data_IF_534808320378
#
_entry.id   IF_534808320378
#
_cell.length_a   1.000
_cell.length_b   1.000
_cell.length_c   1.000
_cell.angle_alpha   90.00
_cell.angle_beta   90.00
_cell.angle_gamma   90.00
#
_symmetry.space_group_name_H-M   'P 1'
#
loop_
_entity.id
_entity.type
_entity.pdbx_description
1 polymer ?
#
# COMPACT_ATOMS: atom_id res chain seq x y z
N UNK A 1 0.82 -13.77 -29.31
CA UNK A 1 0.88 -13.40 -28.28
C UNK A 1 1.03 -11.75 -28.89
N UNK A 2 0.09 -11.23 -28.69
CA UNK A 2 0.02 -9.73 -28.96
C UNK A 2 0.66 -8.86 -28.12
N UNK A 3 1.67 -8.07 -28.70
CA UNK A 3 2.48 -7.03 -28.29
C UNK A 3 1.26 -6.26 -27.25
N UNK A 4 1.34 -5.83 -26.17
CA UNK A 4 0.98 -4.91 -25.39
C UNK A 4 1.38 -3.28 -26.22
N UNK A 5 0.74 -2.90 -26.71
CA UNK A 5 1.19 -1.44 -26.80
C UNK A 5 1.19 -0.92 -25.62
N UNK A 6 2.64 -0.03 -25.99
CA UNK A 6 3.26 0.92 -24.51
C UNK A 6 2.17 1.81 -23.71
N UNK A 7 1.60 1.96 -22.77
CA UNK A 7 1.05 2.23 -22.05
C UNK A 7 1.69 3.68 -21.94
N UNK A 8 1.18 4.66 -22.65
CA UNK A 8 1.25 6.27 -22.46
C UNK A 8 0.58 7.08 -21.11
N UNK A 9 1.26 7.08 -20.29
CA UNK A 9 0.90 7.48 -18.81
C UNK A 9 0.50 9.03 -18.87
N UNK A 10 -0.38 10.15 -18.80
CA UNK A 10 -0.88 10.87 -18.46
C UNK A 10 -1.09 11.49 -17.11
N UNK A 11 -0.36 12.29 -16.29
CA UNK A 11 -0.37 12.95 -14.72
C UNK A 11 -1.44 14.18 -15.09
N UNK A 12 -2.21 14.42 -14.53
CA UNK A 12 -3.28 15.80 -14.38
C UNK A 12 -3.32 15.88 -12.88
N UNK A 13 -3.04 17.46 -12.75
CA UNK A 13 -2.92 17.97 -11.35
C UNK A 13 -4.00 18.96 -10.85
N UNK A 14 -4.68 18.42 -9.66
CA UNK A 14 -5.94 19.48 -8.71
C UNK A 14 -4.94 20.14 -7.74
N UNK A 15 -4.96 21.62 -7.43
CA UNK A 15 -4.49 21.68 -6.09
C UNK A 15 -5.66 22.26 -5.37
N UNK A 16 -6.03 22.01 -4.32
CA UNK A 16 -6.96 21.68 -3.20
C UNK A 16 -6.80 22.89 -1.97
N UNK A 17 -6.96 24.51 -2.09
CA UNK A 17 -6.71 24.77 -0.96
C UNK A 17 -7.54 25.15 0.32
N UNK A 18 -7.18 25.52 1.08
CA UNK A 18 -7.98 26.10 2.57
C UNK A 18 -9.39 26.85 1.86
N UNK A 19 -10.49 26.58 2.46
CA UNK A 19 -11.80 26.50 2.20
C UNK A 19 -12.70 25.70 1.03
N UNK A 20 -11.52 25.35 0.34
CA UNK A 20 -12.52 24.18 -0.64
C UNK A 20 -13.00 23.09 0.26
N UNK A 21 -14.04 22.77 -0.33
CA UNK A 21 -15.25 21.61 0.42
C UNK A 21 -14.56 20.15 0.28
N UNK A 22 -13.75 20.14 -0.17
CA UNK A 22 -12.60 18.74 -0.24
C UNK A 22 -11.98 18.65 1.04
N UNK A 23 -11.20 19.94 1.70
CA UNK A 23 -9.70 20.31 2.24
C UNK A 23 -10.13 19.58 3.45
N UNK A 24 -10.99 19.01 4.15
CA UNK A 24 -11.12 18.59 5.24
C UNK A 24 -11.36 17.19 5.35
N UNK A 25 -12.13 16.77 4.16
CA UNK A 25 -11.79 15.32 3.45
C UNK A 25 -10.15 14.38 3.34
N UNK A 26 -9.52 15.45 2.83
CA UNK A 26 -8.22 15.25 2.68
C UNK A 26 -6.76 15.31 3.59
N UNK A 27 -7.42 16.47 4.30
CA UNK A 27 -6.67 16.30 5.71
C UNK A 27 -6.79 15.15 6.25
N UNK A 28 -7.78 14.59 6.92
CA UNK A 28 -8.48 13.58 7.54
C UNK A 28 -7.42 12.22 6.82
N UNK A 29 -7.74 11.66 5.84
CA UNK A 29 -7.22 11.05 4.74
C UNK A 29 -5.61 10.88 4.90
N UNK A 30 -4.72 12.43 5.07
CA UNK A 30 -3.29 11.90 4.79
C UNK A 30 -3.01 12.14 6.51
N UNK A 31 -4.08 12.67 6.78
CA UNK A 31 -3.51 12.13 8.75
C UNK A 31 -3.32 10.84 9.05
N UNK A 32 -4.59 9.82 8.68
CA UNK A 32 -5.00 8.21 8.76
C UNK A 32 -3.96 7.97 7.70
N UNK A 33 -3.43 8.18 6.76
CA UNK A 33 -2.62 7.41 6.07
C UNK A 33 -1.05 7.31 6.74
N UNK A 34 -0.45 8.49 7.60
CA UNK A 34 0.24 8.70 8.46
C UNK A 34 0.15 7.58 9.83
N UNK A 35 -0.70 7.31 10.21
CA UNK A 35 -0.93 7.06 11.64
C UNK A 35 -1.11 5.59 11.16
N UNK A 36 -1.81 4.76 9.92
CA UNK A 36 -1.46 3.50 9.52
C UNK A 36 -0.04 3.34 9.22
N UNK A 37 0.49 4.31 8.43
CA UNK A 37 2.15 3.69 8.62
C UNK A 37 2.83 3.60 9.84
N UNK A 38 2.67 4.58 10.59
CA UNK A 38 3.06 4.27 12.10
C UNK A 38 2.79 3.53 12.92
N UNK A 39 1.79 2.88 12.60
CA UNK A 39 0.71 1.27 13.25
C UNK A 39 1.75 0.67 12.85
N UNK A 40 1.62 0.13 11.58
CA UNK A 40 1.85 -0.89 10.65
C UNK A 40 3.62 -0.79 11.01
N UNK A 41 4.03 0.11 11.13
CA UNK A 41 6.06 0.06 11.63
C UNK A 41 5.71 -0.54 12.98
N UNK A 42 5.39 0.20 14.05
CA UNK A 42 5.25 0.32 15.24
C UNK A 42 5.24 -1.72 15.55
N UNK A 43 3.81 -2.30 14.92
CA UNK A 43 3.73 -3.55 15.01
C UNK A 43 5.22 -4.62 14.79
N UNK A 44 5.64 -4.66 13.30
CA UNK A 44 6.98 -5.00 12.64
C UNK A 44 7.85 -4.92 13.93
N UNK A 45 8.42 -3.52 13.94
CA UNK A 45 9.50 -3.06 15.40
C UNK A 45 8.97 -3.90 16.22
N UNK A 46 7.81 -3.71 17.33
CA UNK A 46 8.55 -4.50 18.80
C UNK A 46 8.21 -6.20 18.58
N UNK A 47 8.01 -6.33 17.42
CA UNK A 47 8.19 -8.33 17.32
C UNK A 47 9.71 -8.06 17.38
N UNK A 48 10.15 -7.00 15.90
CA UNK A 48 11.49 -7.94 15.45
C UNK A 48 12.31 -7.57 16.53
N UNK A 49 12.30 -6.34 17.50
CA UNK A 49 13.32 -6.60 18.38
C UNK A 49 12.72 -7.02 19.96
N UNK A 50 11.97 -6.85 19.73
CA UNK A 50 11.38 -7.86 21.13
C UNK A 50 12.39 -9.56 20.97
N UNK A 51 12.19 -9.95 19.48
CA UNK A 51 12.51 -11.10 19.56
C UNK A 51 13.81 -11.18 18.85
N UNK A 52 14.80 -10.26 18.79
CA UNK A 52 16.00 -10.59 18.61
C UNK A 52 16.99 -10.09 19.60
N UNK A 53 16.50 -9.40 20.48
CA UNK A 53 17.48 -8.99 21.94
C UNK A 53 17.47 -9.98 22.86
N UNK A 54 18.13 -10.21 23.38
CA UNK A 54 18.80 -11.26 24.75
C UNK A 54 18.03 -10.87 25.71
N UNK A 55 17.17 -9.30 26.02
CA UNK A 55 16.51 -9.06 27.15
C UNK A 55 15.35 -8.63 27.56
N UNK A 56 14.42 -9.16 28.60
CA UNK A 56 13.78 -8.69 29.03
C UNK A 56 12.83 -8.53 27.84
N UNK A 57 11.69 -8.40 27.88
CA UNK A 57 10.71 -7.58 26.55
C UNK A 57 10.24 -6.64 27.37
N UNK A 58 10.29 -5.37 26.46
CA UNK A 58 9.46 -4.37 27.10
C UNK A 58 8.04 -4.58 27.32
N UNK A 59 7.13 -3.63 28.00
CA UNK A 59 5.64 -3.81 27.70
C UNK A 59 5.49 -3.36 26.52
N UNK A 60 5.57 -2.67 25.63
CA UNK A 60 4.88 -2.74 24.73
C UNK A 60 5.24 -3.59 23.67
N UNK A 61 6.19 -4.49 23.75
CA UNK A 61 6.35 -5.49 22.91
C UNK A 61 5.67 -7.01 23.36
N UNK A 62 5.86 -7.04 24.49
CA UNK A 62 4.48 -7.88 25.38
C UNK A 62 3.28 -7.49 24.90
N UNK A 63 3.04 -6.63 24.85
CA UNK A 63 1.16 -6.10 24.36
C UNK A 63 0.93 -6.52 22.86
N UNK A 64 2.13 -6.26 22.22
CA UNK A 64 1.99 -6.84 20.73
C UNK A 64 2.03 -7.92 20.52
N UNK A 65 2.98 -8.74 21.00
CA UNK A 65 2.88 -10.55 21.07
C UNK A 65 1.63 -10.75 22.07
N UNK A 66 1.01 -10.64 22.43
CA UNK A 66 -0.43 -10.61 23.26
C UNK A 66 -1.57 -10.70 22.27
N UNK A 67 -1.64 -9.50 21.53
CA UNK A 67 -2.16 -9.10 20.55
C UNK A 67 -2.23 -10.33 19.61
N UNK A 68 -0.63 -11.00 18.79
CA UNK A 68 -1.15 -11.72 18.00
C UNK A 68 -1.53 -13.44 18.41
N UNK A 69 -1.01 -13.61 20.03
CA UNK A 69 -1.36 -14.44 20.47
C UNK A 69 -3.19 -14.97 20.47
N UNK A 70 -3.66 -13.79 21.45
CA UNK A 70 -5.18 -13.59 21.08
C UNK A 70 -5.93 -13.56 19.60
N UNK A 71 -5.06 -13.35 18.89
CA UNK A 71 -5.86 -13.33 17.35
C UNK A 71 -5.53 -14.36 16.12
N UNK A 72 -4.36 -14.97 16.77
CA UNK A 72 -4.00 -16.31 15.41
C UNK A 72 -4.87 -16.99 15.05
N UNK A 73 -5.57 -17.45 16.24
CA UNK A 73 -6.70 -18.72 16.46
C UNK A 73 -7.89 -18.33 14.98
N UNK A 74 -8.79 -17.12 15.37
CA UNK A 74 -9.29 -16.43 14.21
C UNK A 74 -8.99 -16.11 12.90
N UNK A 75 -7.56 -15.54 13.25
CA UNK A 75 -6.57 -15.48 11.77
C UNK A 75 -6.81 -16.69 11.14
N UNK A 76 -6.83 -17.99 11.45
CA UNK A 76 -6.24 -19.12 10.83
C UNK A 76 -7.91 -20.11 10.98
N UNK A 77 -9.47 -19.50 11.45
CA UNK A 77 -10.18 -19.95 11.21
C UNK A 77 -10.31 -19.54 9.85
N UNK A 78 -10.01 -18.00 9.84
CA UNK A 78 -10.57 -17.18 8.19
C UNK A 78 -9.71 -18.08 7.31
N UNK A 79 -8.22 -18.54 7.60
CA UNK A 79 -7.91 -19.08 6.17
C UNK A 79 -8.49 -20.51 5.98
N UNK A 80 -8.81 -21.20 7.00
CA UNK A 80 -9.80 -22.76 6.65
C UNK A 80 -10.91 -22.25 5.65
N UNK A 81 -11.56 -21.48 6.49
CA UNK A 81 -13.11 -21.25 5.58
C UNK A 81 -12.76 -20.55 4.32
N UNK A 82 -11.60 -20.10 4.28
CA UNK A 82 -11.28 -19.26 2.55
C UNK A 82 -10.86 -20.42 1.89
N UNK A 83 -10.32 -21.59 2.45
CA UNK A 83 -9.75 -23.13 1.92
C UNK A 83 -11.19 -23.95 1.23
N UNK A 84 -11.78 -24.01 2.37
CA UNK A 84 -12.71 -24.86 1.92
C UNK A 84 -13.92 -24.05 1.01
N UNK A 85 -13.87 -22.97 0.68
CA UNK A 85 -14.72 -22.63 -0.35
C UNK A 85 -14.03 -22.55 -1.82
N UNK A 86 -12.62 -22.45 -1.44
CA UNK A 86 -11.48 -22.63 -2.70
C UNK A 86 -11.57 -24.11 -3.47
N UNK A 87 -11.74 -25.11 -2.39
CA UNK A 87 -12.04 -26.47 -2.34
C UNK A 87 -13.08 -27.02 -3.19
N UNK A 88 -14.17 -26.34 -2.56
CA UNK A 88 -15.67 -26.89 -3.17
C UNK A 88 -15.79 -26.13 -4.65
N UNK A 89 -15.01 -25.00 -5.17
CA UNK A 89 -15.09 -24.28 -6.01
C UNK A 89 -14.26 -25.23 -7.30
N UNK A 90 -13.20 -25.72 -6.39
CA UNK A 90 -12.29 -26.24 -7.37
C UNK A 90 -12.74 -27.69 -7.69
N UNK A 91 -13.26 -28.62 -7.11
CA UNK A 91 -14.54 -29.77 -7.43
C UNK A 91 -15.38 -29.36 -8.38
N UNK A 92 -15.91 -28.32 -8.35
CA UNK A 92 -16.65 -27.91 -9.85
C UNK A 92 -16.30 -28.11 -10.69
N UNK A 93 -14.49 -27.72 -11.03
CA UNK A 93 -14.19 -27.97 -12.33
C UNK A 93 -14.05 -29.44 -12.96
N UNK A 94 -13.45 -29.48 -14.34
CA UNK A 94 -13.62 -30.74 -14.79
C UNK A 94 -12.20 -31.32 -14.12
N UNK A 95 -11.93 -32.68 -14.32
CA UNK A 95 -10.98 -33.39 -13.65
C UNK A 95 -9.34 -32.91 -14.04
N UNK A 96 -9.40 -32.70 -15.26
CA UNK A 96 -8.28 -32.27 -16.09
C UNK A 96 -8.11 -30.70 -16.07
N UNK A 97 -8.81 -30.25 -15.13
CA UNK A 97 -8.52 -28.43 -14.55
C UNK A 97 -8.41 -28.33 -13.69
N UNK A 98 -8.64 -29.21 -12.69
CA UNK A 98 -8.52 -29.24 -10.82
C UNK A 98 -7.11 -28.86 -10.43
N UNK A 99 -6.76 -28.24 -9.81
CA UNK A 99 -5.17 -27.95 -9.62
C UNK A 99 -5.50 -28.13 -7.66
N UNK A 100 -4.45 -28.94 -7.30
CA UNK A 100 -4.28 -28.77 -5.86
C UNK A 100 -3.92 -27.42 -5.25
N UNK A 101 -4.63 -27.52 -3.92
CA UNK A 101 -5.09 -26.03 -3.17
C UNK A 101 -4.28 -26.71 -1.83
N UNK A 102 -3.35 -25.79 -1.53
CA UNK A 102 -2.53 -25.52 -0.09
C UNK A 102 -3.39 -24.63 0.87
N UNK A 103 -3.58 -25.30 2.05
CA UNK A 103 -3.90 -24.53 3.25
C UNK A 103 -2.69 -23.91 3.70
N UNK A 104 -2.32 -22.71 4.17
CA UNK A 104 -1.20 -22.05 4.54
C UNK A 104 -1.91 -21.23 5.78
N UNK A 105 -1.44 -22.02 7.04
CA UNK A 105 -1.84 -21.63 8.63
C UNK A 105 -0.67 -20.37 9.13
N UNK A 106 -0.93 -19.53 10.02
CA UNK A 106 -0.07 -18.51 10.15
C UNK A 106 0.20 -19.16 11.61
N UNK A 107 1.67 -19.22 11.83
CA UNK A 107 2.13 -19.32 13.17
C UNK A 107 2.68 -18.59 13.68
N UNK A 108 2.82 -18.06 15.42
CA UNK A 108 3.15 -17.18 15.86
C UNK A 108 4.89 -16.80 15.58
N UNK A 109 5.20 -15.33 15.58
CA UNK A 109 6.44 -15.47 15.12
C UNK A 109 7.56 -15.54 16.75
N UNK A 110 8.71 -16.18 16.68
CA UNK A 110 9.40 -16.66 17.50
C UNK A 110 11.05 -15.92 17.33
N UNK A 111 11.75 -16.71 18.31
CA UNK A 111 13.20 -16.42 18.25
C UNK A 111 13.82 -16.54 16.67
N UNK A 112 13.80 -18.04 16.33
CA UNK A 112 14.07 -18.17 15.46
C UNK A 112 13.86 -17.57 14.02
N UNK A 113 12.27 -17.42 14.03
CA UNK A 113 11.80 -15.89 13.17
C UNK A 113 11.06 -14.94 13.50
N UNK A 114 11.60 -14.21 13.85
CA UNK A 114 11.32 -12.93 14.42
C UNK A 114 10.93 -11.81 13.85
N UNK A 115 10.36 -12.25 12.61
CA UNK A 115 9.57 -11.17 11.72
C UNK A 115 7.61 -11.80 11.40
N UNK A 116 7.52 -10.43 11.31
CA UNK A 116 5.84 -10.86 10.47
C UNK A 116 5.81 -10.79 8.79
N UNK A 117 5.39 -11.82 8.27
CA UNK A 117 4.97 -10.71 6.55
C UNK A 117 4.38 -9.45 6.70
N UNK A 118 3.59 -9.23 5.05
CA UNK A 118 2.74 -8.63 5.24
C UNK A 118 1.14 -8.99 5.37
N UNK A 119 1.46 -10.25 4.76
CA UNK A 119 -0.43 -11.29 4.92
C UNK A 119 -0.45 -11.27 6.44
N UNK A 120 0.54 -11.75 7.26
CA UNK A 120 0.08 -12.10 8.36
C UNK A 120 -0.20 -10.87 9.14
N UNK A 121 0.08 -9.79 9.05
CA UNK A 121 -0.34 -8.12 9.48
C UNK A 121 -1.34 -8.13 9.18
N UNK A 122 -1.46 -8.31 7.83
CA UNK A 122 -2.90 -7.97 7.17
C UNK A 122 -3.93 -8.55 8.18
N UNK A 123 -3.84 -10.21 7.54
CA UNK A 123 -4.57 -10.82 8.45
C UNK A 123 -5.13 -10.29 9.46
N UNK A 124 -3.87 -10.19 10.95
CA UNK A 124 -4.08 -9.50 12.12
C UNK A 124 -4.63 -8.19 12.57
N UNK A 125 -4.49 -7.62 11.72
CA UNK A 125 -5.26 -6.33 11.57
C UNK A 125 -6.87 -6.27 11.25
N UNK A 126 -7.44 -7.27 10.16
CA UNK A 126 -8.53 -7.16 10.01
C UNK A 126 -8.84 -8.31 11.11
N UNK A 127 -8.30 -9.09 11.76
CA UNK A 127 -8.67 -10.23 12.90
C UNK A 127 -9.17 -9.21 14.25
N UNK A 128 -8.39 -8.20 14.62
CA UNK A 128 -8.94 -7.51 15.47
C UNK A 128 -9.58 -5.78 15.56
N UNK A 129 -9.98 -5.81 14.12
CA UNK A 129 -10.37 -4.88 13.64
C UNK A 129 -9.58 -3.53 14.18
N UNK A 130 -8.15 -3.50 13.95
CA UNK A 130 -7.59 -2.37 14.14
C UNK A 130 -8.15 -1.20 13.18
N UNK A 131 -7.74 0.01 14.34
CA UNK A 131 -8.56 1.38 14.27
C UNK A 131 -8.08 1.98 12.64
N UNK A 132 -6.96 2.34 12.40
CA UNK A 132 -5.86 2.94 11.93
C UNK A 132 -6.41 1.94 10.21
N UNK A 133 -6.12 0.95 10.73
CA UNK A 133 -6.11 -0.10 9.03
C UNK A 133 -7.78 0.21 8.38
N UNK A 134 -8.82 0.27 9.51
CA UNK A 134 -10.10 0.71 9.28
C UNK A 134 -10.65 1.60 9.35
N UNK A 135 -9.53 2.84 9.45
CA UNK A 135 -9.97 4.68 9.02
C UNK A 135 -9.95 5.18 7.39
N UNK A 136 -9.14 4.21 6.38
CA UNK A 136 -9.00 4.40 5.10
C UNK A 136 -9.40 3.21 4.37
N UNK A 137 -10.00 3.53 3.36
CA UNK A 137 -10.38 2.55 2.34
C UNK A 137 -9.49 1.31 2.80
N UNK A 138 -9.42 -0.16 2.75
CA UNK A 138 -8.77 -1.61 2.45
C UNK A 138 -7.58 -1.01 1.44
N UNK A 139 -7.78 -1.24 0.32
CA UNK A 139 -6.37 -0.97 -0.61
C UNK A 139 -5.38 0.04 -0.35
N UNK A 140 -6.05 0.85 0.21
CA UNK A 140 -5.21 2.41 0.66
C UNK A 140 -4.29 2.03 1.90
N UNK A 141 -4.55 1.59 2.55
CA UNK A 141 -4.54 0.76 3.82
C UNK A 141 -3.31 -0.25 3.28
N UNK A 142 -3.75 -1.34 3.16
CA UNK A 142 -2.89 -2.06 2.30
C UNK A 142 -1.68 -1.19 1.19
N UNK A 143 -1.87 -1.21 0.66
CA UNK A 143 -0.81 -0.06 -0.21
C UNK A 143 0.17 0.48 0.99
N UNK A 144 -0.50 1.29 2.27
CA UNK A 144 0.54 2.01 2.66
C UNK A 144 1.33 0.58 3.68
N UNK A 145 1.00 -0.12 3.94
CA UNK A 145 1.20 -1.62 4.80
C UNK A 145 2.33 -1.98 3.64
N UNK A 146 2.37 -2.36 2.86
CA UNK A 146 3.40 -2.91 1.35
C UNK A 146 4.68 -1.85 1.37
N UNK A 147 4.24 -0.50 1.61
CA UNK A 147 5.05 0.28 1.40
C UNK A 147 6.33 0.34 2.25
N UNK A 148 5.84 -0.21 4.15
CA UNK A 148 5.99 0.01 5.00
C UNK A 148 7.01 -1.21 5.06
N UNK A 149 6.44 -2.74 4.59
CA UNK A 149 7.09 -4.05 4.81
C UNK A 149 8.14 -3.64 3.34
N UNK A 150 8.39 -3.05 2.46
CA UNK A 150 9.60 -2.65 1.33
C UNK A 150 10.74 -1.82 1.91
N UNK A 151 10.50 -1.39 3.05
CA UNK A 151 11.25 -0.05 4.18
C UNK A 151 11.84 -1.33 4.34
N UNK A 152 11.13 -2.28 5.33
CA UNK A 152 11.83 -3.37 6.07
C UNK A 152 12.66 -4.60 5.32
N UNK A 153 12.02 -4.40 4.31
CA UNK A 153 12.67 -5.92 3.44
C UNK A 153 13.81 -4.81 2.76
N UNK A 154 14.07 -3.48 2.83
CA UNK A 154 15.60 -3.12 2.50
C UNK A 154 16.08 -2.70 3.22
N UNK A 155 15.95 -2.95 4.73
CA UNK A 155 16.59 -3.02 5.90
C UNK A 155 17.48 -4.27 6.04
N UNK A 156 16.86 -5.12 5.97
CA UNK A 156 17.45 -6.58 6.53
C UNK A 156 18.04 -6.78 5.44
N UNK A 157 18.41 -6.83 4.01
CA UNK A 157 19.02 -6.68 2.69
C UNK A 157 20.16 -5.86 2.96
N UNK A 158 19.78 -4.77 3.44
CA UNK A 158 21.43 -3.93 4.14
C UNK A 158 21.89 -4.36 5.40
N UNK A 159 21.11 -4.83 6.11
CA UNK A 159 22.00 -5.43 7.37
C UNK A 159 22.85 -6.59 7.26
N UNK A 160 22.01 -7.20 6.18
CA UNK A 160 23.01 -8.95 5.82
C UNK A 160 23.96 -8.92 4.99
N UNK A 161 23.97 -7.88 4.08
CA UNK A 161 25.48 -7.37 3.34
C UNK A 161 26.32 -6.53 4.16
N UNK A 162 26.01 -5.62 5.14
CA UNK A 162 26.57 -4.89 6.63
C UNK A 162 27.68 -6.04 7.12
N UNK A 163 26.92 -6.91 7.62
CA UNK A 163 27.48 -7.77 8.01
C UNK A 163 28.86 -8.76 7.06
N UNK A 164 28.73 -8.78 6.23
CA UNK A 164 29.79 -8.83 4.71
C UNK A 164 30.69 -7.96 4.47
N UNK A 165 29.90 -6.65 4.21
CA UNK A 165 30.96 -5.97 3.63
C UNK A 165 30.71 -4.20 4.72
N UNK A 166 31.12 -4.56 5.46
CA UNK A 166 30.88 -3.22 6.72
C UNK A 166 31.93 -2.01 5.73
N UNK A 167 32.55 -2.16 5.26
CA UNK A 167 33.00 -0.85 4.30
C UNK A 167 32.57 -0.17 3.57
N UNK A 168 31.61 -1.02 3.20
CA UNK A 168 30.95 -0.38 1.49
C UNK A 168 29.43 0.71 2.34
N UNK A 169 29.73 0.62 4.03
CA UNK A 169 28.76 1.86 4.52
C UNK A 169 29.21 2.58 5.28
N UNK A 170 28.56 3.54 5.50
CA UNK A 170 29.11 4.73 6.48
C UNK A 170 28.82 4.35 7.87
N UNK A 171 27.91 3.35 8.14
CA UNK A 171 27.82 2.99 9.38
C UNK A 171 26.54 1.97 9.59
N UNK A 172 26.25 1.26 10.29
CA UNK A 172 25.80 0.39 10.20
C UNK A 172 23.87 0.74 9.89
N UNK A 173 23.17 -0.13 9.13
CA UNK A 173 21.92 -0.25 8.65
C UNK A 173 20.81 0.18 9.83
N UNK A 174 20.38 1.46 10.25
CA UNK A 174 19.02 1.82 10.98
C UNK A 174 17.49 0.96 10.83
N UNK A 175 16.54 0.28 11.67
CA UNK A 175 15.55 0.35 11.48
C UNK A 175 14.70 1.20 10.45
N UNK A 176 13.67 1.22 9.94
CA UNK A 176 13.01 2.18 9.61
C UNK A 176 12.41 3.38 10.67
N UNK A 177 12.39 3.97 10.45
CA UNK A 177 11.76 5.07 11.48
C UNK A 177 10.34 5.38 11.15
N UNK A 178 9.63 6.09 11.92
CA UNK A 178 8.71 6.65 12.21
C UNK A 178 8.11 8.29 11.43
N UNK A 179 7.15 8.32 10.58
CA UNK A 179 6.98 9.74 9.99
C UNK A 179 6.92 10.74 11.26
N UNK A 180 7.31 11.87 11.55
CA UNK A 180 7.26 12.57 12.31
C UNK A 180 5.92 13.85 11.46
N UNK A 181 5.88 13.94 10.59
CA UNK A 181 5.07 15.10 9.90
C UNK A 181 3.96 14.50 10.25
N UNK A 182 2.94 15.68 10.62
CA UNK A 182 0.98 15.93 10.66
C UNK A 182 0.41 14.15 9.73
N UNK A 183 1.27 14.57 8.45
CA UNK A 183 0.48 13.93 7.03
C UNK A 183 1.67 12.90 6.33
N UNK A 184 1.31 11.96 5.77
CA UNK A 184 1.09 11.34 4.56
C UNK A 184 0.52 10.87 2.83
N UNK A 185 0.96 11.47 2.44
CA UNK A 185 0.27 10.96 1.08
C UNK A 185 -0.34 9.78 1.08
N UNK A 186 -1.50 9.62 0.11
CA UNK A 186 -2.52 8.69 0.17
C UNK A 186 -2.59 8.36 -1.18
N UNK A 187 -2.09 7.22 -1.76
CA UNK A 187 -2.48 6.50 -2.73
C UNK A 187 -4.38 5.50 -3.15
N UNK A 188 -5.07 6.22 -3.92
CA UNK A 188 -6.22 5.41 -4.40
C UNK A 188 -6.08 4.49 -5.71
N UNK A 189 -6.92 3.21 -5.53
CA UNK A 189 -7.06 2.42 -7.25
C UNK A 189 -7.85 3.08 -7.91
N UNK A 190 -7.93 2.33 -8.93
CA UNK A 190 -8.95 2.77 -9.93
C UNK A 190 -10.02 2.17 -9.28
N UNK A 191 -10.31 1.06 -8.62
CA UNK A 191 -11.61 0.75 -7.88
C UNK A 191 -11.91 1.35 -6.69
N UNK A 192 -11.25 2.28 -6.14
CA UNK A 192 -11.74 3.37 -4.82
C UNK A 192 -12.51 4.53 -5.43
N UNK A 193 -11.76 5.11 -6.49
CA UNK A 193 -11.79 6.03 -7.47
C UNK A 193 -12.16 6.01 -8.62
N UNK A 194 -14.02 6.73 -8.77
CA UNK A 194 -14.84 6.38 -10.04
C UNK A 194 -15.16 8.06 -10.47
N UNK A 195 -14.59 8.51 -12.10
CA UNK A 195 -14.93 9.26 -12.54
C UNK A 195 -16.33 9.57 -12.76
N UNK A 196 -17.04 10.28 -12.72
CA UNK A 196 -18.67 10.56 -13.50
C UNK A 196 -18.97 11.28 -14.51
N UNK A 197 -19.34 11.32 -15.18
CA UNK A 197 -19.70 12.72 -16.60
C UNK A 197 -18.43 12.81 -16.79
N UNK A 198 -17.09 12.47 -17.23
CA UNK A 198 -16.18 12.82 -17.35
C UNK A 198 -15.86 14.33 -16.67
N UNK A 199 -16.56 14.23 -15.57
CA UNK A 199 -16.51 16.08 -14.68
C UNK A 199 -16.54 16.20 -13.14
N UNK A 200 -16.96 14.63 -12.78
CA UNK A 200 -16.69 14.49 -11.10
C UNK A 200 -15.66 13.20 -10.52
N UNK A 201 -14.99 13.19 -10.03
CA UNK A 201 -14.00 12.44 -9.57
C UNK A 201 -14.52 12.07 -8.04
N UNK A 202 -15.04 10.88 -7.82
CA UNK A 202 -16.03 10.14 -6.52
C UNK A 202 -14.66 9.19 -5.73
N UNK A 203 -14.99 10.13 -4.33
CA UNK A 203 -13.79 9.19 -3.71
C UNK A 203 -14.62 7.90 -2.82
N UNK A 204 -13.61 7.54 -2.16
CA UNK A 204 -14.52 6.94 -0.80
C UNK A 204 -14.90 7.63 0.42
N UNK A 205 -15.35 6.65 1.33
CA UNK A 205 -16.34 7.10 2.52
C UNK A 205 -16.60 8.75 2.74
N UNK A 206 -17.11 9.03 1.26
CA UNK A 206 -17.64 10.69 1.36
C UNK A 206 -19.00 10.58 0.37
N UNK A 207 -19.34 11.66 0.24
CA UNK A 207 -20.72 11.93 -0.64
C UNK A 207 -20.02 12.80 -1.35
N UNK A 208 -18.80 13.57 -0.72
CA UNK A 208 -18.70 14.88 -1.81
C UNK A 208 -17.48 14.68 -3.13
N UNK A 209 -17.74 15.34 -3.89
CA UNK A 209 -17.36 14.79 -5.06
C UNK A 209 -15.98 16.16 -5.95
N UNK A 210 -15.27 15.73 -6.03
CA UNK A 210 -14.26 16.86 -6.56
C UNK A 210 -14.90 16.91 -8.49
N UNK A 211 -15.07 18.48 -8.62
CA UNK A 211 -15.04 18.58 -9.78
C UNK A 211 -13.84 18.54 -10.42
N UNK A 212 -13.54 17.86 -11.77
CA UNK A 212 -12.26 18.07 -12.54
C UNK A 212 -12.83 18.86 -14.05
N UNK A 213 -13.63 19.08 -13.97
CA UNK A 213 -14.01 18.99 -15.93
C UNK A 213 -13.26 20.34 -16.18
N UNK A 214 -12.52 21.35 -15.71
CA UNK A 214 -10.98 22.31 -15.99
C UNK A 214 -9.84 21.53 -16.48
N UNK A 215 -9.83 19.90 -15.99
CA UNK A 215 -8.92 19.47 -16.67
C UNK A 215 -8.82 19.22 -17.81
N UNK A 216 -10.13 19.10 -18.72
CA UNK A 216 -10.09 18.34 -20.07
C UNK A 216 -10.13 16.75 -19.91
N UNK A 217 -10.60 16.35 -18.85
CA UNK A 217 -10.30 14.76 -19.53
C UNK A 217 -11.57 14.25 -20.68
N UNK A 218 -11.11 13.77 -21.48
CA UNK A 218 -11.76 13.46 -22.48
C UNK A 218 -11.79 12.25 -22.52
N UNK A 219 -10.39 11.70 -22.67
CA UNK A 219 -10.31 10.09 -23.27
C UNK A 219 -9.19 9.26 -22.22
N UNK A 220 -9.14 7.99 -22.12
CA UNK A 220 -8.04 7.33 -21.50
C UNK A 220 -8.84 6.52 -20.18
N UNK A 221 -8.29 5.85 -19.32
CA UNK A 221 -8.46 5.10 -18.15
C UNK A 221 -7.61 5.49 -17.00
N UNK A 222 -8.53 5.73 -16.07
CA UNK A 222 -7.96 6.35 -15.08
C UNK A 222 -7.50 5.17 -13.86
N UNK A 223 -5.79 5.10 -13.61
CA UNK A 223 -4.84 4.33 -12.92
C UNK A 223 -4.94 4.28 -11.71
N UNK A 224 -4.92 5.50 -11.03
CA UNK A 224 -4.41 5.83 -9.68
C UNK A 224 -4.92 7.20 -9.24
N UNK A 225 -5.01 7.48 -8.61
CA UNK A 225 -5.58 9.07 -7.64
C UNK A 225 -4.34 8.84 -6.69
N UNK A 226 -3.61 10.05 -6.81
CA UNK A 226 -2.66 10.30 -5.38
C UNK A 226 -3.05 11.59 -5.08
N UNK A 227 -3.19 11.61 -3.74
CA UNK A 227 -3.38 13.05 -2.70
C UNK A 227 -1.83 13.08 -1.84
N UNK A 228 -1.50 14.69 -2.03
CA UNK A 228 0.18 14.94 -1.69
C UNK A 228 -0.38 16.05 -0.59
N UNK A 229 0.08 16.06 0.34
CA UNK A 229 -0.27 17.26 1.23
C UNK A 229 1.22 18.12 1.23
N UNK A 230 1.16 19.12 0.64
CA UNK A 230 2.09 20.22 0.36
C UNK A 230 2.00 21.74 0.71
N UNK A 231 2.58 22.46 1.52
CA UNK A 231 2.84 24.01 1.36
C UNK A 231 0.63 23.96 2.62
N UNK A 232 0.35 23.16 3.51
CA UNK A 232 -0.85 23.38 3.90
C UNK A 232 -1.78 23.18 2.67
N UNK A 233 -1.92 23.12 1.48
CA UNK A 233 -2.48 22.28 0.68
C UNK A 233 -2.49 20.97 0.27
N UNK A 234 -3.79 20.25 -0.66
CA UNK A 234 -3.33 19.06 -1.33
C UNK A 234 -3.21 19.38 -2.78
N UNK A 235 -2.37 19.14 -3.02
CA UNK A 235 -2.34 18.14 -5.02
C UNK A 235 -2.70 16.90 -4.73
N UNK A 236 -3.94 17.31 -5.49
CA UNK A 236 -4.97 15.67 -6.14
C UNK A 236 -4.28 15.72 -7.83
N UNK A 237 -3.70 14.26 -7.71
CA UNK A 237 -3.10 13.81 -8.91
C UNK A 237 -3.66 12.90 -9.53
N UNK A 238 -4.11 13.00 -10.72
CA UNK A 238 -5.19 11.66 -11.29
C UNK A 238 -4.05 11.25 -12.54
N UNK A 239 -3.55 9.86 -12.36
CA UNK A 239 -3.09 9.09 -13.15
C UNK A 239 -3.65 8.13 -14.02
N UNK A 240 -3.47 8.64 -15.55
CA UNK A 240 -4.54 8.15 -16.79
C UNK A 240 -3.69 7.40 -17.29
N UNK A 241 -4.44 6.28 -18.25
CA UNK A 241 -3.53 5.61 -19.12
C UNK A 241 -4.24 6.10 -20.07
N UNK A 242 -3.87 6.98 -21.19
CA UNK A 242 -3.90 7.21 -22.63
C UNK A 242 -3.51 5.97 -23.83
N UNK A 243 -4.36 5.91 -24.73
CA UNK A 243 -4.18 4.94 -25.66
C UNK A 243 -2.88 5.81 -26.49
N UNK A 244 -1.57 5.27 -27.12
CA UNK A 244 -0.49 5.25 -27.67
C UNK A 244 -1.11 5.88 -29.18
N UNK A 245 -1.06 6.80 -29.20
CA UNK A 245 -0.88 7.28 -30.60
C UNK A 245 0.41 7.11 -31.19
N UNK A 246 0.37 6.10 -31.84
CA UNK A 246 1.57 5.74 -33.18
C UNK A 246 1.57 6.77 -34.14
N UNK A 247 3.01 7.95 -33.17
CA UNK A 247 3.25 8.64 -33.69
C UNK A 247 3.94 8.31 -35.39
N UNK A 248 3.85 8.45 -36.65
CA UNK A 248 4.27 7.99 -37.56
C UNK A 248 5.65 8.84 -37.87
N UNK A 249 6.77 7.95 -37.24
CA UNK A 249 7.95 8.47 -37.44
C UNK A 249 8.57 8.75 -39.07
N UNK A 250 8.31 9.86 -39.23
CA UNK A 250 9.19 9.82 -40.71
C UNK A 250 10.52 10.03 -40.84
N UNK A 251 10.83 9.03 -42.13
CA UNK A 251 12.34 8.69 -41.65
C UNK A 251 13.28 9.30 -41.73
N UNK A 252 12.93 10.67 -42.17
CA UNK A 252 14.60 12.16 -41.50
C UNK A 252 13.88 13.27 -40.32
N UNK A 253 13.16 12.76 -39.71
CA UNK A 253 12.71 13.09 -38.33
C UNK A 253 14.33 13.02 -37.63
N UNK A 254 14.75 14.43 -37.22
CA UNK A 254 15.79 14.62 -36.46
C UNK A 254 15.00 14.86 -34.92
N UNK A 255 15.91 14.44 -34.19
CA UNK A 255 15.54 14.30 -32.98
C UNK A 255 15.94 15.11 -31.85
N UNK A 256 15.29 15.80 -30.55
CA UNK A 256 16.36 16.77 -29.54
C UNK A 256 15.79 16.09 -28.66
N UNK A 257 16.64 15.59 -27.55
CA UNK A 257 16.24 15.33 -25.95
C UNK A 257 16.60 16.56 -25.52
N UNK A 258 15.94 16.76 -24.42
CA UNK A 258 16.21 18.34 -23.43
C UNK A 258 16.03 17.58 -22.09
N UNK A 259 16.77 17.30 -21.35
CA UNK A 259 17.01 16.97 -19.97
C UNK A 259 16.68 17.79 -18.90
N UNK A 260 14.95 18.19 -18.33
CA UNK A 260 15.03 19.17 -17.40
C UNK A 260 15.10 18.65 -15.96
#
# INVERSE_FOLDING_TARGET
MAKENPSNYKTLQIWIKKGHRMYSYFQECCHNAKNMYNTTNFYIRQVYTGLTQEKELQPLQKEVLDHIHKNIGKMNDTQLLAYQKKLEKEKLKPKEEQKEITCNLFSEPNFEKPYVDYNFLDALFKAMIQNDYRALPTQCSQSIMKGVFQNWKSFLASLKDYKKNPNKYAGMPRIPKYIRSSEKEILYTNQDCIIKNSRFLKFPKTKLQLNIGKLGFTEGKLKQVRVIPKYNEYVVELVIDVPSEQQIIEENARYMSIDL
#
